data_IF_359365907784
#
_entry.id   IF_359365907784
#
_cell.length_a   1.000
_cell.length_b   1.000
_cell.length_c   1.000
_cell.angle_alpha   90.00
_cell.angle_beta   90.00
_cell.angle_gamma   90.00
#
_symmetry.space_group_name_H-M   'P 1'
#
loop_
_entity.id
_entity.type
_entity.pdbx_description
1 polymer ?
#
# COMPACT_ATOMS: atom_id res chain seq x y z
N UNK A 1 -8.96 -4.16 -5.54
CA UNK A 1 -8.86 -4.24 -6.70
C UNK A 1 -8.15 -5.32 -7.79
N UNK A 2 -9.00 -6.33 -8.70
CA UNK A 2 -8.08 -7.24 -9.55
C UNK A 2 -7.57 -6.47 -10.73
N UNK A 3 -6.20 -6.48 -11.03
CA UNK A 3 -5.51 -6.09 -11.93
C UNK A 3 -5.58 -7.44 -12.61
N UNK A 4 -5.75 -7.39 -14.37
CA UNK A 4 -5.77 -8.34 -15.34
C UNK A 4 -4.09 -8.15 -15.39
N UNK A 5 -3.39 -8.99 -15.56
CA UNK A 5 -1.72 -8.94 -15.80
C UNK A 5 -1.64 -10.19 -17.12
N UNK A 6 -2.89 -10.30 -17.71
CA UNK A 6 -2.29 -11.53 -18.83
C UNK A 6 -1.42 -10.93 -19.78
N UNK A 7 -0.45 -11.75 -20.61
CA UNK A 7 0.56 -11.27 -21.67
C UNK A 7 1.61 -10.87 -20.80
N UNK A 8 1.75 -10.69 -19.49
CA UNK A 8 2.99 -10.61 -18.63
C UNK A 8 3.81 -12.07 -18.83
N UNK A 9 5.29 -11.86 -18.56
CA UNK A 9 5.49 -13.10 -18.68
C UNK A 9 5.61 -14.13 -16.88
N UNK A 10 5.70 -14.81 -16.23
CA UNK A 10 5.51 -15.23 -15.15
C UNK A 10 6.28 -14.66 -14.34
N UNK A 11 7.53 -14.58 -14.03
CA UNK A 11 8.53 -13.92 -13.35
C UNK A 11 8.12 -12.20 -13.47
N UNK A 12 7.54 -11.53 -14.34
CA UNK A 12 6.85 -10.41 -13.87
C UNK A 12 5.85 -10.47 -13.27
N UNK A 13 5.07 -11.18 -13.07
CA UNK A 13 3.52 -11.49 -12.93
C UNK A 13 3.68 -11.79 -11.56
N UNK A 14 4.96 -12.53 -10.93
CA UNK A 14 4.82 -12.89 -9.76
C UNK A 14 5.79 -11.60 -9.39
N UNK A 15 6.16 -11.15 -9.41
CA UNK A 15 7.40 -9.71 -9.24
C UNK A 15 5.76 -8.51 -8.94
N UNK A 16 5.03 -8.54 -9.90
CA UNK A 16 3.72 -7.72 -9.67
C UNK A 16 2.97 -7.99 -8.69
N UNK A 17 2.67 -9.36 -8.57
CA UNK A 17 1.51 -9.87 -7.57
C UNK A 17 2.13 -9.62 -6.31
N UNK A 18 3.35 -9.82 -5.74
CA UNK A 18 4.29 -9.01 -4.41
C UNK A 18 4.08 -8.05 -4.24
N UNK A 19 4.32 -7.10 -5.34
CA UNK A 19 4.39 -5.59 -4.84
C UNK A 19 2.71 -4.84 -4.58
N UNK A 20 1.86 -5.70 -5.17
CA UNK A 20 0.19 -5.35 -4.76
C UNK A 20 0.55 -5.74 -3.61
N UNK A 21 1.34 -6.66 -2.83
CA UNK A 21 0.97 -6.56 -1.12
C UNK A 21 1.50 -6.17 -0.40
N UNK A 22 2.09 -4.70 -0.52
CA UNK A 22 2.98 -3.65 -0.34
C UNK A 22 1.64 -2.64 0.31
N UNK A 23 1.49 -2.94 1.51
CA UNK A 23 0.52 -1.58 1.97
C UNK A 23 0.80 0.22 2.03
N UNK A 24 -0.58 0.56 1.76
CA UNK A 24 -0.12 1.93 1.44
C UNK A 24 0.16 2.85 2.84
N UNK A 25 1.13 3.54 1.93
CA UNK A 25 2.21 4.53 2.97
C UNK A 25 3.38 3.53 3.05
N UNK A 26 3.74 2.69 3.23
CA UNK A 26 4.76 1.21 3.50
C UNK A 26 5.36 1.27 2.31
N UNK A 27 7.44 1.35 2.30
CA UNK A 27 7.88 0.41 1.57
C UNK A 27 8.42 -0.43 1.85
N UNK A 28 8.95 -1.04 0.37
CA UNK A 28 10.27 -2.72 0.22
C UNK A 28 10.82 -2.57 -0.28
N UNK A 29 11.90 -3.32 -0.52
CA UNK A 29 13.43 -3.72 -1.32
C UNK A 29 13.40 -4.30 -2.61
N UNK A 30 14.09 -4.12 -3.58
CA UNK A 30 14.64 -4.88 -4.31
C UNK A 30 14.92 -6.71 -3.70
N UNK A 31 15.58 -6.19 -2.74
CA UNK A 31 16.17 -7.64 -2.23
C UNK A 31 14.70 -8.10 -1.72
N UNK A 32 13.99 -7.52 -0.64
CA UNK A 32 12.67 -8.24 -0.01
C UNK A 32 11.85 -8.77 -1.02
N UNK A 33 11.61 -8.38 -1.90
CA UNK A 33 10.90 -8.97 -3.07
C UNK A 33 11.56 -10.01 -3.64
N UNK A 34 12.82 -10.18 -3.80
CA UNK A 34 13.33 -11.03 -4.66
C UNK A 34 13.46 -12.12 -3.91
N UNK A 35 13.48 -12.18 -2.03
CA UNK A 35 13.40 -13.23 -1.44
C UNK A 35 11.59 -13.82 -1.72
N UNK A 36 10.91 -13.29 -2.03
CA UNK A 36 9.39 -13.59 -1.88
C UNK A 36 9.26 -14.11 -2.60
N UNK A 37 9.41 -13.40 -3.68
CA UNK A 37 9.37 -14.25 -5.40
C UNK A 37 10.38 -15.87 -5.69
N UNK A 38 11.09 -16.27 -4.31
CA UNK A 38 11.69 -16.95 -4.49
C UNK A 38 13.20 -17.04 -4.88
N UNK A 39 13.31 -15.91 -5.26
CA UNK A 39 14.80 -15.81 -5.84
C UNK A 39 15.58 -14.65 -5.48
N UNK A 40 16.01 -15.38 -3.97
CA UNK A 40 17.01 -14.35 -3.32
C UNK A 40 17.76 -13.11 -4.09
N UNK A 41 18.56 -13.82 -5.16
CA UNK A 41 19.85 -12.90 -6.35
C UNK A 41 19.45 -12.61 -7.06
N UNK A 42 17.69 -12.39 -7.03
CA UNK A 42 17.66 -11.83 -8.34
C UNK A 42 16.86 -10.20 -8.18
N UNK A 43 17.67 -9.29 -7.42
CA UNK A 43 17.03 -8.17 -6.98
C UNK A 43 16.85 -7.30 -8.47
N UNK A 44 18.19 -7.10 -8.96
CA UNK A 44 17.99 -6.84 -10.42
C UNK A 44 16.90 -6.85 -11.70
N UNK A 45 16.86 -8.68 -11.56
CA UNK A 45 15.53 -8.77 -12.22
C UNK A 45 14.39 -8.29 -11.68
N UNK A 46 13.67 -8.30 -10.89
CA UNK A 46 12.93 -7.74 -10.12
C UNK A 46 13.10 -6.09 -10.68
N UNK A 47 13.84 -5.70 -10.53
CA UNK A 47 14.01 -3.98 -10.75
C UNK A 47 13.32 -3.99 -12.19
N UNK A 48 14.03 -4.70 -13.11
CA UNK A 48 13.20 -4.99 -14.53
C UNK A 48 11.85 -5.05 -14.66
N UNK A 49 11.40 -5.90 -14.06
CA UNK A 49 10.07 -6.53 -14.20
C UNK A 49 8.99 -5.26 -13.48
N UNK A 50 9.79 -4.78 -12.12
CA UNK A 50 9.12 -3.33 -11.81
C UNK A 50 9.19 -2.32 -13.02
N UNK A 51 10.25 -1.94 -13.39
CA UNK A 51 10.36 -1.00 -14.80
C UNK A 51 9.53 -1.11 -16.10
N UNK A 52 9.09 -2.27 -16.29
CA UNK A 52 8.03 -2.53 -17.13
C UNK A 52 6.76 -2.82 -16.88
N UNK A 53 6.32 -2.50 -15.76
CA UNK A 53 4.93 -2.29 -14.79
C UNK A 53 3.48 -1.75 -15.93
N UNK A 54 3.07 -2.53 -16.66
CA UNK A 54 2.38 -1.80 -17.48
C UNK A 54 0.85 -1.01 -16.48
N UNK A 55 0.32 -0.67 -15.30
CA UNK A 55 0.00 -0.54 -14.76
C UNK A 55 0.49 0.36 -13.67
N UNK A 56 1.34 1.09 -13.47
CA UNK A 56 1.80 1.77 -12.21
C UNK A 56 0.88 2.42 -11.28
N UNK A 57 1.07 2.95 -10.63
CA UNK A 57 0.63 3.13 -8.83
C UNK A 57 -0.36 2.49 -8.62
N UNK A 58 -1.14 1.63 -10.19
CA UNK A 58 -2.16 0.18 -9.23
C UNK A 58 -1.64 -0.70 -8.50
N UNK A 59 -0.75 -1.24 -9.60
CA UNK A 59 1.01 -2.21 -9.38
C UNK A 59 1.90 -0.74 -8.39
N UNK A 60 2.20 -1.04 -6.92
CA UNK A 60 3.01 0.14 -6.35
C UNK A 60 4.06 0.29 -6.63
N UNK A 61 4.81 -0.06 -7.67
CA UNK A 61 5.75 -0.25 -7.94
C UNK A 61 7.11 1.23 -7.38
N UNK A 62 6.12 2.42 -7.06
CA UNK A 62 6.88 3.57 -6.35
C UNK A 62 7.27 3.17 -4.53
N UNK A 63 6.35 2.05 -4.48
CA UNK A 63 7.07 1.55 -2.91
C UNK A 63 7.87 0.67 -2.89
N UNK A 64 8.84 0.26 -3.88
CA UNK A 64 10.12 -0.49 -4.11
C UNK A 64 11.43 0.64 -4.21
N UNK A 65 12.33 0.16 -3.01
CA UNK A 65 13.50 0.84 -2.92
C UNK A 65 14.61 -0.02 -2.82
N UNK A 66 15.91 1.34 -2.78
CA UNK A 66 17.05 -0.11 -2.70
C UNK A 66 17.25 -0.35 -1.74
N UNK A 67 18.39 -1.55 -1.59
CA UNK A 67 18.58 -1.85 0.38
C UNK A 67 19.60 -0.91 0.92
N UNK A 68 19.58 0.33 0.66
CA UNK A 68 20.54 1.23 0.73
C UNK A 68 19.81 2.24 1.73
N UNK A 69 18.48 2.48 1.31
CA UNK A 69 17.19 3.44 1.50
C UNK A 69 17.25 4.60 0.08
N UNK A 70 17.98 4.36 -0.44
CA UNK A 70 17.96 5.19 -1.63
C UNK A 70 16.66 4.96 -2.58
N UNK A 71 16.41 6.01 -3.41
CA UNK A 71 15.20 5.52 -4.73
C UNK A 71 16.48 5.16 -5.96
N UNK A 72 15.55 3.85 -5.91
CA UNK A 72 15.71 3.46 -7.93
C UNK A 72 15.08 3.90 -8.28
N UNK A 73 15.70 3.57 -10.00
CA UNK A 73 14.61 4.47 -11.05
C UNK A 73 13.15 3.79 -10.90
N UNK A 74 12.42 4.71 -11.07
CA UNK A 74 11.28 5.10 -11.59
C UNK A 74 10.55 5.45 -12.69
N UNK A 75 9.40 4.82 -13.76
CA UNK A 75 9.17 5.00 -14.52
C UNK A 75 8.95 6.48 -14.79
N UNK A 76 8.14 7.46 -13.71
CA UNK A 76 7.59 8.25 -14.12
C UNK A 76 8.75 9.52 -13.51
N UNK A 77 9.91 8.89 -13.40
CA UNK A 77 10.85 9.97 -12.30
C UNK A 77 10.87 9.79 -10.67
N UNK A 78 12.50 9.88 -10.09
CA UNK A 78 12.38 10.12 -8.81
C UNK A 78 11.62 11.55 -8.32
N UNK A 79 10.64 12.59 -8.91
CA UNK A 79 10.03 13.77 -8.09
C UNK A 79 8.47 12.78 -7.86
N UNK A 80 7.75 12.34 -9.02
CA UNK A 80 6.74 12.09 -9.18
C UNK A 80 6.94 10.34 -7.65
N UNK A 81 7.69 9.77 -7.66
CA UNK A 81 8.27 8.78 -6.63
C UNK A 81 7.96 9.48 -5.13
N UNK A 82 8.28 10.39 -5.26
CA UNK A 82 8.24 11.15 -3.86
C UNK A 82 7.65 11.68 -3.58
N UNK A 83 6.53 12.32 -4.48
CA UNK A 83 5.40 12.93 -4.32
C UNK A 83 4.23 11.82 -3.83
N UNK A 84 4.26 10.82 -4.38
CA UNK A 84 3.54 9.79 -4.58
C UNK A 84 3.70 8.99 -3.26
N UNK A 85 5.13 8.71 -2.45
CA UNK A 85 4.67 8.48 -1.30
C UNK A 85 4.70 9.51 -0.24
N UNK A 86 4.68 10.71 -0.31
CA UNK A 86 4.49 11.44 0.71
C UNK A 86 2.82 11.75 0.63
N UNK A 87 1.96 11.52 -0.41
CA UNK A 87 0.95 11.33 -0.13
C UNK A 87 0.23 10.88 -0.22
N UNK A 88 0.75 8.90 -0.15
CA UNK A 88 0.33 7.82 0.92
C UNK A 88 0.67 8.21 2.40
N UNK A 89 1.77 8.74 2.96
CA UNK A 89 2.25 9.26 4.41
C UNK A 89 1.61 9.88 4.88
N UNK A 90 0.80 11.64 4.40
CA UNK A 90 -0.17 12.28 4.63
C UNK A 90 -1.35 11.37 4.32
N UNK A 91 -1.69 10.53 4.26
CA UNK A 91 -3.08 10.62 3.26
C UNK A 91 -4.07 9.49 4.73
N UNK A 92 -5.09 10.33 5.92
CA UNK A 92 -5.25 8.51 7.00
C UNK A 92 -6.31 7.61 5.86
N UNK A 93 -5.61 6.56 6.28
CA UNK A 93 -6.04 5.37 6.20
C UNK A 93 -7.03 4.38 6.87
N UNK A 94 -7.07 4.87 8.36
CA UNK A 94 -8.44 4.77 9.47
C UNK A 94 -9.28 5.96 9.70
N UNK A 95 -10.56 5.94 9.16
CA UNK A 95 -11.49 7.16 9.67
C UNK A 95 -12.42 5.93 10.98
N UNK A 96 -12.19 7.16 11.89
CA UNK A 96 -13.57 6.70 13.21
C UNK A 96 -14.95 7.03 12.88
N UNK A 97 -15.98 7.07 13.09
CA UNK A 97 -17.24 7.68 13.53
C UNK A 97 -17.51 7.57 15.03
N UNK A 98 -17.29 9.41 15.20
CA UNK A 98 -17.70 9.51 16.70
C UNK A 98 -19.02 9.12 17.39
N UNK A 99 -20.14 8.89 16.51
CA UNK A 99 -21.28 8.86 17.23
C UNK A 99 -21.50 7.16 17.56
N UNK A 100 -21.06 6.16 16.35
CA UNK A 100 -20.91 4.73 16.46
C UNK A 100 -19.81 3.59 17.04
N UNK A 101 -18.74 4.75 17.34
CA UNK A 101 -17.30 4.16 18.02
C UNK A 101 -17.14 3.04 17.00
N UNK A 102 -17.30 2.90 15.25
CA UNK A 102 -16.60 2.28 14.48
C UNK A 102 -15.58 2.90 13.86
N UNK A 103 -14.64 2.20 13.89
CA UNK A 103 -13.25 2.64 12.95
C UNK A 103 -13.19 1.60 11.81
N UNK A 104 -13.06 2.15 10.00
CA UNK A 104 -13.19 2.06 9.05
C UNK A 104 -12.11 2.18 8.38
N UNK A 105 -11.34 1.31 7.12
CA UNK A 105 -10.52 1.48 6.05
C UNK A 105 -10.98 2.97 5.26
N UNK A 106 -10.22 4.09 5.07
CA UNK A 106 -10.91 4.74 4.05
C UNK A 106 -11.61 4.16 3.08
N UNK A 107 -12.86 4.77 2.09
CA UNK A 107 -13.24 4.45 1.21
C UNK A 107 -14.13 3.04 1.57
N UNK A 108 -14.45 2.84 2.93
CA UNK A 108 -15.11 1.81 3.23
C UNK A 108 -16.45 2.70 3.09
N UNK A 109 -17.99 1.54 2.47
CA UNK A 109 -19.53 2.04 2.46
C UNK A 109 -19.71 2.62 3.44
N UNK A 110 -19.10 2.22 4.95
CA UNK A 110 -19.77 2.57 6.11
C UNK A 110 -18.91 3.87 6.80
N UNK A 111 -17.55 4.44 6.17
CA UNK A 111 -17.05 5.76 6.37
C UNK A 111 -17.44 6.41 5.75
N UNK A 112 -17.95 6.19 3.92
CA UNK A 112 -18.41 7.06 3.19
C UNK A 112 -19.96 7.54 3.65
N UNK A 113 -20.26 7.20 4.36
CA UNK A 113 -21.50 7.71 4.75
C UNK A 113 -21.34 8.52 6.11
N UNK A 114 -20.38 8.73 7.08
CA UNK A 114 -19.96 9.22 7.66
C UNK A 114 -19.86 10.71 7.71
N UNK A 115 -20.96 11.49 8.31
CA UNK A 115 -20.72 13.14 8.10
C UNK A 115 -19.22 13.64 8.57
N UNK A 116 -19.04 14.26 7.77
CA UNK A 116 -17.34 14.93 8.20
C UNK A 116 -17.06 15.61 9.59
N UNK A 117 -18.26 16.03 10.18
CA UNK A 117 -18.04 17.16 12.00
C UNK A 117 -18.31 15.71 12.22
N UNK A 118 -18.88 13.94 12.15
CA UNK A 118 -18.48 12.81 13.11
C UNK A 118 -17.02 12.01 12.79
N UNK A 119 -16.22 12.50 11.86
CA UNK A 119 -14.99 11.79 11.79
C UNK A 119 -13.84 12.19 12.19
N UNK A 120 -13.01 11.22 12.59
CA UNK A 120 -11.79 10.81 13.66
C UNK A 120 -10.82 10.11 13.11
N UNK A 121 -9.57 11.05 12.66
CA UNK A 121 -8.64 9.85 11.81
C UNK A 121 -7.64 9.07 13.26
N UNK A 122 -7.71 7.98 12.94
CA UNK A 122 -6.56 6.95 13.67
C UNK A 122 -4.96 6.86 12.92
N UNK A 123 -4.12 6.45 13.39
CA UNK A 123 -2.68 6.15 12.91
C UNK A 123 -2.71 4.68 12.92
N UNK A 124 -3.54 3.75 13.79
CA UNK A 124 -3.86 2.36 13.87
C UNK A 124 -4.93 1.77 14.25
N UNK A 125 -5.18 0.39 13.81
CA UNK A 125 -6.36 -0.07 15.20
C UNK A 125 -6.63 -0.22 16.31
N UNK A 126 -5.28 0.04 16.91
CA UNK A 126 -4.79 -0.14 18.23
C UNK A 126 -5.25 0.90 18.85
N UNK A 127 -4.73 2.55 18.21
CA UNK A 127 -5.09 3.53 19.10
C UNK A 127 -6.65 4.33 18.97
N UNK A 128 -7.37 3.27 18.17
CA UNK A 128 -8.94 3.21 17.69
C UNK A 128 -9.08 2.44 19.03
N UNK A 129 -8.63 1.49 19.38
CA UNK A 129 -9.64 0.79 20.19
C UNK A 129 -9.02 0.88 21.79
N UNK A 130 -8.11 1.57 21.69
CA UNK A 130 -7.11 2.74 23.54
C UNK A 130 -8.59 3.46 23.65
N UNK A 131 -9.18 4.24 22.57
CA UNK A 131 -10.40 4.74 23.02
C UNK A 131 -11.68 4.36 22.69
N UNK A 132 -11.67 3.21 22.91
CA UNK A 132 -13.19 2.86 23.08
C UNK A 132 -13.46 2.63 21.21
N UNK A 133 -12.85 2.71 20.71
CA UNK A 133 -13.32 2.29 18.65
C UNK A 133 -13.79 0.78 18.44
N UNK A 134 -14.22 0.54 17.80
CA UNK A 134 -14.09 -1.03 17.42
C UNK A 134 -13.83 -1.20 15.77
N UNK A 135 -13.25 -2.40 15.50
CA UNK A 135 -13.05 -2.24 13.84
C UNK A 135 -14.41 -2.50 13.61
N UNK A 136 -14.57 -2.04 11.89
CA UNK A 136 -15.81 -2.17 11.01
C UNK A 136 -15.60 -3.58 10.80
N UNK A 137 -16.85 -4.03 10.97
CA UNK A 137 -17.11 -5.79 10.40
C UNK A 137 -17.08 -5.84 9.07
N UNK A 138 -17.33 -5.07 8.15
CA UNK A 138 -17.30 -4.79 6.79
C UNK A 138 -15.88 -5.06 6.23
N UNK A 139 -15.22 -3.79 6.20
CA UNK A 139 -13.88 -3.82 6.09
C UNK A 139 -12.96 -4.49 6.43
N UNK A 140 -13.00 -4.71 7.85
CA UNK A 140 -11.96 -5.66 9.23
C UNK A 140 -10.51 -4.74 8.69
N UNK A 141 -10.51 -3.39 9.08
CA UNK A 141 -9.77 -2.83 8.87
C UNK A 141 -8.34 -3.34 9.73
N UNK A 142 -7.02 -4.16 9.10
CA UNK A 142 -5.89 -4.60 9.39
C UNK A 142 -5.57 -3.91 10.58
N UNK A 143 -4.72 -4.63 11.68
CA UNK A 143 -3.98 -4.03 13.06
C UNK A 143 -2.92 -3.84 12.31
N UNK A 144 -2.66 -3.74 11.22
CA UNK A 144 -0.95 -3.42 10.62
C UNK A 144 -0.42 -2.15 11.29
N UNK A 145 1.20 -2.65 11.84
CA UNK A 145 1.61 -2.03 13.03
C UNK A 145 1.62 -1.03 13.77
#
# INVERSE_FOLDING_TARGET
MAVDLAGVADFQARVLAEALRIPFGEVSSYAALARRVGHPRAARAVGNALGANPVPVIVPCHRIIRGDGTWGHYAFGGEMKTRLLRLERSTPTLIGCTSTRIVCRRGCAHEQRVAETNRVVFASVGDAAGVGYRPCRVCRPSPAA
#
